data_IF_383137241328
#
_entry.id   IF_383137241328
#
_cell.length_a   1.000
_cell.length_b   1.000
_cell.length_c   1.000
_cell.angle_alpha   90.00
_cell.angle_beta   90.00
_cell.angle_gamma   90.00
#
_symmetry.space_group_name_H-M   'P 1'
#
loop_
_entity.id
_entity.type
_entity.pdbx_description
1 polymer ?
#
# COMPACT_ATOMS: atom_id res chain seq x y z
N UNK A 1 16.58 3.09 -82.50
CA UNK A 1 17.69 3.76 -81.17
C UNK A 1 16.87 4.80 -80.85
N UNK A 2 15.68 4.71 -80.36
CA UNK A 2 14.90 5.66 -79.50
C UNK A 2 13.57 5.36 -78.98
N UNK A 3 13.34 4.07 -79.38
CA UNK A 3 12.23 3.75 -78.53
C UNK A 3 12.46 2.87 -77.03
N UNK A 4 13.42 2.07 -76.99
CA UNK A 4 13.98 1.91 -75.52
C UNK A 4 14.56 2.69 -74.47
N UNK A 5 14.93 3.75 -74.81
CA UNK A 5 15.32 5.09 -73.86
C UNK A 5 13.60 5.56 -72.98
N UNK A 6 12.88 5.53 -73.78
CA UNK A 6 11.34 5.98 -73.28
C UNK A 6 11.24 4.97 -71.75
N UNK A 7 11.08 3.55 -71.69
CA UNK A 7 10.42 2.36 -70.93
C UNK A 7 11.88 2.34 -69.77
N UNK A 8 13.01 2.57 -69.90
CA UNK A 8 14.26 2.59 -69.10
C UNK A 8 13.67 4.32 -68.27
N UNK A 9 13.69 5.42 -68.58
CA UNK A 9 12.93 6.37 -67.52
C UNK A 9 11.91 6.45 -67.14
N UNK A 10 10.76 5.46 -67.68
CA UNK A 10 9.28 5.33 -67.01
C UNK A 10 9.38 4.49 -65.99
N UNK A 11 10.09 3.44 -66.09
CA UNK A 11 10.38 2.98 -65.21
C UNK A 11 11.22 3.15 -63.91
N UNK A 12 11.78 4.20 -63.96
CA UNK A 12 12.41 4.30 -62.83
C UNK A 12 11.56 5.92 -62.33
N UNK A 13 10.78 6.54 -63.36
CA UNK A 13 9.68 7.61 -62.28
C UNK A 13 8.99 7.05 -61.40
N UNK A 14 8.89 5.78 -62.45
CA UNK A 14 7.16 4.64 -61.48
C UNK A 14 8.04 3.94 -59.74
N UNK A 15 9.06 3.91 -60.02
CA UNK A 15 10.32 3.10 -58.76
C UNK A 15 10.58 4.38 -57.92
N UNK A 16 10.59 5.97 -58.36
CA UNK A 16 10.58 6.90 -57.72
C UNK A 16 9.62 7.00 -56.83
N UNK A 17 8.43 6.97 -57.97
CA UNK A 17 6.75 7.26 -56.83
C UNK A 17 7.05 6.13 -56.00
N UNK A 18 7.29 4.96 -56.31
CA UNK A 18 6.36 4.05 -54.94
C UNK A 18 7.98 4.22 -54.10
N UNK A 19 8.94 4.41 -54.41
CA UNK A 19 9.81 4.93 -52.75
C UNK A 19 9.04 6.04 -51.80
N UNK A 20 9.01 7.01 -52.96
CA UNK A 20 8.22 8.24 -52.53
C UNK A 20 6.72 7.56 -51.82
N UNK A 21 6.20 7.29 -51.90
CA UNK A 21 5.03 6.65 -51.50
C UNK A 21 5.25 5.67 -50.34
N UNK A 22 5.68 5.02 -50.48
CA UNK A 22 6.76 3.85 -49.38
C UNK A 22 7.28 4.75 -47.91
N UNK A 23 7.58 5.44 -48.25
CA UNK A 23 8.89 6.25 -47.26
C UNK A 23 7.71 7.26 -46.87
N UNK A 24 6.59 7.86 -47.58
CA UNK A 24 5.51 8.61 -46.99
C UNK A 24 4.83 8.02 -45.97
N UNK A 25 4.47 6.54 -46.61
CA UNK A 25 3.55 5.69 -45.60
C UNK A 25 4.16 5.28 -44.13
N UNK A 26 5.48 5.13 -44.38
CA UNK A 26 6.72 4.71 -43.07
C UNK A 26 6.29 5.85 -41.99
N UNK A 27 6.43 7.26 -42.27
CA UNK A 27 6.53 8.38 -41.47
C UNK A 27 5.43 8.72 -40.61
N UNK A 28 4.32 8.19 -41.57
CA UNK A 28 2.48 8.26 -40.72
C UNK A 28 1.95 6.89 -39.57
N UNK A 29 3.14 6.16 -39.56
CA UNK A 29 2.97 5.01 -39.38
C UNK A 29 3.56 5.46 -37.21
N UNK A 30 3.69 6.47 -37.05
CA UNK A 30 4.45 6.33 -35.91
C UNK A 30 3.92 6.85 -34.72
N UNK A 31 1.98 7.01 -35.05
CA UNK A 31 1.18 8.02 -34.05
C UNK A 31 0.14 7.36 -33.82
N UNK A 32 -0.35 5.86 -34.23
CA UNK A 32 -1.52 5.47 -33.42
C UNK A 32 -1.87 4.44 -32.31
N UNK A 33 -0.26 4.07 -31.79
CA UNK A 33 -0.50 3.20 -30.74
C UNK A 33 -0.43 3.24 -28.94
N UNK A 34 -0.33 4.74 -28.53
CA UNK A 34 0.32 5.51 -27.77
C UNK A 34 -0.78 5.86 -27.13
N UNK A 35 -1.90 5.17 -26.34
CA UNK A 35 -2.50 5.44 -25.07
C UNK A 35 -1.77 6.22 -24.24
N UNK A 36 -1.66 7.40 -23.48
CA UNK A 36 -1.30 8.54 -22.56
C UNK A 36 -0.96 7.25 -21.47
N UNK A 37 0.21 7.53 -20.24
CA UNK A 37 0.71 6.83 -19.20
C UNK A 37 -0.80 7.00 -18.31
N UNK A 38 -1.50 6.46 -17.51
CA UNK A 38 -2.00 7.02 -16.34
C UNK A 38 -1.12 8.20 -15.54
N UNK A 39 -1.66 9.37 -15.50
CA UNK A 39 -1.65 10.41 -14.79
C UNK A 39 -2.37 10.89 -13.72
N UNK A 40 -3.02 10.43 -13.40
CA UNK A 40 -4.83 10.79 -12.33
C UNK A 40 -3.83 10.22 -10.85
N UNK A 41 -3.38 10.56 -9.68
CA UNK A 41 -2.97 10.18 -8.25
C UNK A 41 -4.31 9.91 -7.75
N UNK A 42 -4.91 9.02 -7.02
CA UNK A 42 -5.59 8.47 -5.90
C UNK A 42 -4.75 8.48 -4.71
N UNK A 43 -5.25 9.01 -4.08
CA UNK A 43 -4.24 9.00 -2.34
C UNK A 43 -5.46 8.61 -1.43
N UNK A 44 -4.86 7.86 -0.53
CA UNK A 44 -6.05 7.60 0.64
C UNK A 44 -5.16 7.12 1.74
N UNK A 45 -5.68 7.32 3.10
CA UNK A 45 -5.78 6.36 4.04
C UNK A 45 -6.77 5.19 4.51
N UNK A 46 -6.60 3.81 5.22
CA UNK A 46 -7.47 3.18 5.75
C UNK A 46 -7.94 3.24 7.29
N UNK A 47 -8.86 3.48 7.02
CA UNK A 47 -9.44 4.65 8.35
C UNK A 47 -10.02 4.00 9.33
N UNK A 48 -10.38 4.23 10.70
CA UNK A 48 -11.54 3.24 11.83
C UNK A 48 -11.91 4.97 12.44
N UNK A 49 -12.98 5.31 12.78
CA UNK A 49 -13.39 6.42 12.87
C UNK A 49 -12.65 7.61 12.81
N UNK A 50 -11.89 7.74 11.70
CA UNK A 50 -11.86 8.81 10.88
C UNK A 50 -10.07 8.56 11.48
N UNK A 51 -9.69 7.53 12.17
CA UNK A 51 -8.18 7.48 12.80
C UNK A 51 -7.52 6.63 11.86
N UNK A 52 -6.11 7.17 11.42
CA UNK A 52 -5.15 5.93 10.43
C UNK A 52 -5.41 4.56 11.28
N UNK A 53 -5.47 3.35 10.96
CA UNK A 53 -5.21 1.94 11.08
C UNK A 53 -3.88 1.78 10.93
N UNK A 54 -3.06 1.93 11.91
CA UNK A 54 -1.62 0.88 11.47
C UNK A 54 -1.26 -0.27 10.98
N UNK A 55 -0.74 -0.73 9.82
CA UNK A 55 -0.67 -1.59 9.28
C UNK A 55 0.98 -2.28 9.72
N UNK A 56 0.77 -3.79 9.24
CA UNK A 56 2.77 -4.03 8.84
C UNK A 56 3.13 -2.98 7.71
N UNK A 57 4.59 -2.48 8.04
CA UNK A 57 5.16 -1.80 6.86
C UNK A 57 5.85 -2.43 5.75
N UNK A 58 6.09 -3.77 5.87
CA UNK A 58 7.11 -5.03 5.17
C UNK A 58 6.03 -6.08 3.96
N UNK A 59 6.98 -6.31 3.05
CA UNK A 59 6.55 -7.37 2.60
C UNK A 59 5.11 -6.95 1.59
N UNK A 60 4.59 -6.08 1.19
CA UNK A 60 3.49 -5.44 1.27
C UNK A 60 2.06 -6.39 1.03
N UNK A 61 1.99 -6.95 2.44
CA UNK A 61 1.07 -7.90 2.98
C UNK A 61 -0.09 -7.76 2.93
N UNK A 62 -0.43 -6.19 3.14
CA UNK A 62 -1.91 -5.49 3.50
C UNK A 62 -2.06 -4.70 2.04
N UNK A 63 -3.46 -5.18 1.14
CA UNK A 63 -3.58 -4.86 -0.31
C UNK A 63 -5.26 -4.61 0.03
N UNK A 64 -5.45 -3.47 -0.75
CA UNK A 64 -6.70 -3.00 -1.05
C UNK A 64 -6.94 -3.55 -2.65
N UNK A 65 -8.12 -3.47 -3.37
CA UNK A 65 -8.10 -3.91 -4.82
C UNK A 65 -9.10 -3.03 -5.68
N UNK A 66 -8.95 -2.09 -6.29
CA UNK A 66 -9.42 -1.07 -7.46
C UNK A 66 -10.16 -1.72 -8.43
N UNK A 67 -11.12 -1.85 -8.70
CA UNK A 67 -12.22 -2.57 -9.48
C UNK A 67 -12.65 -1.53 -10.85
N UNK A 68 -12.46 -1.93 -12.09
CA UNK A 68 -13.38 -1.01 -12.45
C UNK A 68 -14.43 -2.21 -13.76
N UNK A 69 -15.59 -1.13 -13.81
CA UNK A 69 -16.41 -1.80 -14.65
C UNK A 69 -16.71 -1.50 -16.07
N UNK A 70 -16.96 -2.42 -17.07
CA UNK A 70 -16.84 -1.72 -18.43
C UNK A 70 -15.95 -2.76 -19.30
N UNK A 71 -14.80 -3.77 -18.96
CA UNK A 71 -14.23 -3.92 -19.75
C UNK A 71 -14.34 -5.50 -19.58
N UNK A 72 -13.95 -5.79 -20.91
CA UNK A 72 -14.43 -7.75 -21.04
C UNK A 72 -13.45 -8.34 -20.01
N UNK A 73 -12.20 -8.02 -20.00
CA UNK A 73 -11.33 -8.49 -19.26
C UNK A 73 -11.83 -8.01 -17.46
N UNK A 74 -11.91 -8.45 -16.62
CA UNK A 74 -11.41 -8.17 -14.92
C UNK A 74 -10.78 -8.19 -14.31
N UNK A 75 -9.81 -7.43 -14.23
CA UNK A 75 -8.49 -7.64 -13.73
C UNK A 75 -8.05 -6.72 -12.94
N UNK A 76 -7.93 -7.23 -11.08
CA UNK A 76 -8.28 -5.85 -10.12
C UNK A 76 -6.97 -4.95 -10.44
N UNK A 77 -7.09 -4.15 -10.05
CA UNK A 77 -5.63 -3.29 -9.91
C UNK A 77 -5.35 -3.44 -7.97
N UNK A 78 -4.24 -4.06 -7.82
CA UNK A 78 -3.54 -4.01 -6.11
C UNK A 78 -3.09 -2.44 -5.52
N UNK A 79 -3.44 -2.25 -4.85
CA UNK A 79 -2.91 -1.04 -4.24
C UNK A 79 -2.84 -1.61 -2.38
N UNK A 80 -1.13 -1.61 -2.42
CA UNK A 80 -0.40 -1.90 -1.28
C UNK A 80 -0.79 -0.51 0.07
N UNK A 81 -1.30 -1.10 1.41
CA UNK A 81 -1.41 -0.38 2.52
C UNK A 81 -0.31 -0.29 3.03
N UNK A 82 0.49 1.18 3.24
CA UNK A 82 1.62 1.79 4.24
C UNK A 82 1.51 1.52 5.59
N UNK A 83 3.26 1.44 5.98
CA UNK A 83 2.66 0.98 7.55
C UNK A 83 1.86 2.06 8.95
N UNK A 84 1.41 3.15 8.34
CA UNK A 84 0.53 4.25 8.50
C UNK A 84 -0.49 4.45 8.04
N UNK A 85 -1.02 3.39 7.34
CA UNK A 85 -2.30 2.72 6.69
C UNK A 85 -2.73 3.79 4.89
N UNK A 86 -1.67 4.69 5.06
CA UNK A 86 -1.84 5.33 3.45
C UNK A 86 -1.39 4.88 2.23
N UNK A 87 -2.53 4.93 1.38
CA UNK A 87 -2.17 4.16 0.09
C UNK A 87 -2.45 5.03 -1.16
N UNK A 88 -1.22 4.66 -2.08
CA UNK A 88 -1.55 5.32 -3.31
C UNK A 88 -1.33 4.53 -4.77
N UNK A 89 -2.42 5.18 -6.03
CA UNK A 89 -2.20 4.59 -7.21
C UNK A 89 -2.12 5.29 -8.15
N UNK A 90 -1.18 5.23 -9.06
CA UNK A 90 -1.89 5.87 -10.60
C UNK A 90 -2.74 5.17 -11.13
N UNK A 91 -3.65 6.48 -11.75
CA UNK A 91 -4.90 6.00 -12.33
C UNK A 91 -5.57 6.52 -13.61
N UNK A 92 -6.13 6.15 -14.68
CA UNK A 92 -7.00 7.06 -15.59
C UNK A 92 -7.86 7.83 -14.54
N UNK A 93 -8.58 8.67 -15.39
CA UNK A 93 -9.94 9.35 -14.78
C UNK A 93 -10.77 8.18 -15.31
N UNK A 94 -11.53 8.39 -14.13
CA UNK A 94 -12.55 7.09 -14.10
C UNK A 94 -13.58 6.57 -12.76
N UNK A 95 -14.36 5.80 -13.17
CA UNK A 95 -15.28 5.40 -11.77
C UNK A 95 -14.78 4.02 -11.32
N UNK A 96 -13.91 4.03 -9.79
CA UNK A 96 -13.59 2.77 -9.70
C UNK A 96 -13.79 2.13 -8.64
N UNK A 97 -14.17 1.24 -8.04
CA UNK A 97 -14.52 0.34 -6.76
C UNK A 97 -13.59 -0.17 -5.90
N UNK A 98 -13.31 0.56 -4.57
CA UNK A 98 -12.11 -0.03 -4.48
C UNK A 98 -12.34 -0.77 -3.11
N UNK A 99 -12.27 -1.83 -2.75
CA UNK A 99 -12.46 -3.09 -1.73
C UNK A 99 -11.42 -3.47 -0.81
N UNK A 100 -11.71 -4.27 0.31
CA UNK A 100 -11.03 -4.87 0.89
C UNK A 100 -10.18 -6.25 -0.09
N UNK A 101 -9.25 -6.52 0.54
CA UNK A 101 -8.80 -8.50 0.21
C UNK A 101 -9.23 -9.29 1.26
N UNK A 102 -10.13 -10.24 1.23
CA UNK A 102 -10.06 -10.79 2.65
C UNK A 102 -9.12 -11.59 2.93
N UNK A 103 -8.82 -11.55 4.19
CA UNK A 103 -7.15 -12.06 5.26
C UNK A 103 -6.12 -11.01 4.84
N UNK A 104 -6.42 -10.05 4.04
CA UNK A 104 -5.06 -9.74 3.88
C UNK A 104 -4.66 -8.18 4.98
N UNK A 105 -5.71 -7.96 5.66
CA UNK A 105 -5.23 -6.89 7.41
C UNK A 105 -5.97 -7.47 8.14
N UNK A 106 -5.89 -6.70 9.51
CA UNK A 106 -6.23 -7.15 10.38
C UNK A 106 -7.86 -6.28 10.83
N UNK A 107 -8.53 -6.45 9.63
CA UNK A 107 -10.22 -6.01 9.86
C UNK A 107 -10.99 -7.24 9.40
N UNK A 108 -11.98 -6.99 9.79
CA UNK A 108 -13.37 -8.29 9.59
C UNK A 108 -13.89 -7.70 8.04
N UNK A 109 -13.64 -9.00 6.98
CA UNK A 109 -14.07 -8.54 5.76
C UNK A 109 -15.62 -8.13 6.05
N UNK A 110 -15.72 -6.76 5.13
CA UNK A 110 -16.87 -6.16 4.44
C UNK A 110 -16.93 -6.10 2.83
N UNK A 111 -18.58 -6.63 3.00
CA UNK A 111 -18.65 -6.62 1.39
C UNK A 111 -18.59 -5.55 1.03
N UNK A 112 -18.94 -4.38 1.88
CA UNK A 112 -19.13 -2.61 1.67
C UNK A 112 -17.46 -2.04 0.46
N UNK A 113 -18.42 -1.87 -0.69
CA UNK A 113 -17.72 -1.13 -1.99
C UNK A 113 -17.55 0.25 -1.73
N UNK A 114 -16.41 1.48 -1.76
CA UNK A 114 -16.40 2.58 -1.69
C UNK A 114 -16.57 2.46 -3.12
N UNK A 115 -17.22 3.50 -4.06
CA UNK A 115 -17.52 4.14 -5.16
C UNK A 115 -16.15 5.54 -5.02
N UNK A 116 -15.47 5.14 -6.17
CA UNK A 116 -14.33 6.47 -6.07
C UNK A 116 -13.92 6.95 -7.38
N UNK A 117 -14.76 8.07 -7.41
CA UNK A 117 -14.71 9.11 -8.74
C UNK A 117 -13.41 10.12 -9.00
N UNK A 118 -12.56 8.88 -9.96
CA UNK A 118 -11.37 9.87 -9.86
C UNK A 118 -11.19 10.57 -10.96
N UNK A 119 -10.53 11.97 -10.96
CA UNK A 119 -10.80 12.83 -12.09
C UNK A 119 -9.57 13.94 -11.17
N UNK A 120 -8.12 13.43 -11.62
CA UNK A 120 -6.84 13.63 -11.46
C UNK A 120 -7.00 13.45 -10.25
N UNK A 121 -5.93 14.35 -9.29
CA UNK A 121 -5.32 13.79 -8.28
C UNK A 121 -6.77 14.40 -7.12
N UNK A 122 -6.98 12.64 -6.75
CA UNK A 122 -8.26 12.66 -5.69
C UNK A 122 -7.66 12.04 -4.16
N UNK A 123 -8.39 12.25 -3.39
CA UNK A 123 -8.03 12.08 -2.43
C UNK A 123 -9.37 11.37 -1.36
N UNK A 124 -9.35 10.24 -0.75
CA UNK A 124 -10.48 9.61 0.06
C UNK A 124 -10.22 9.07 1.38
N UNK A 125 -10.74 8.88 2.11
CA UNK A 125 -11.01 8.54 3.55
C UNK A 125 -11.24 6.92 3.11
N UNK A 126 -10.93 5.43 3.50
CA UNK A 126 -11.25 4.32 3.30
C UNK A 126 -11.57 3.65 4.66
N UNK A 127 -12.78 3.69 5.12
CA UNK A 127 -12.96 3.29 6.88
C UNK A 127 -13.03 1.42 6.46
N UNK A 128 -12.62 1.05 7.48
CA UNK A 128 -13.07 -0.01 7.77
C UNK A 128 -13.28 -0.76 8.85
N UNK A 129 -13.31 -1.85 9.91
CA UNK A 129 -13.70 -2.20 10.84
C UNK A 129 -12.62 -3.20 11.41
N UNK A 130 -11.70 -2.90 12.01
CA UNK A 130 -10.55 -3.76 12.60
C UNK A 130 -10.94 -4.82 13.53
N UNK A 131 -10.31 -5.77 13.86
CA UNK A 131 -11.03 -6.27 14.96
C UNK A 131 -10.44 -5.94 16.31
N UNK A 132 -9.59 -5.11 16.52
CA UNK A 132 -9.15 -3.92 17.47
C UNK A 132 -8.54 -2.96 16.89
N UNK A 133 -8.96 -2.09 18.32
CA UNK A 133 -8.69 -0.32 18.11
C UNK A 133 -7.53 -0.23 18.93
N UNK A 134 -6.36 0.97 18.65
CA UNK A 134 -5.29 1.00 19.45
C UNK A 134 -5.81 2.63 19.44
N UNK A 135 -5.37 3.16 21.13
CA UNK A 135 -5.70 4.40 21.69
C UNK A 135 -3.84 4.61 22.55
N UNK A 136 -4.49 5.85 22.97
CA UNK A 136 -3.81 6.16 24.17
C UNK A 136 -2.44 5.53 24.03
N UNK A 137 -1.59 5.47 22.88
CA UNK A 137 -0.25 5.01 22.96
C UNK A 137 1.04 5.76 23.35
N UNK A 138 1.91 5.39 24.16
CA UNK A 138 2.79 6.21 24.24
C UNK A 138 3.85 5.54 24.52
N UNK A 139 5.20 5.80 24.50
CA UNK A 139 6.55 5.04 24.80
C UNK A 139 7.36 6.19 25.50
N UNK A 140 7.79 5.35 26.45
CA UNK A 140 8.92 6.30 27.55
C UNK A 140 10.64 5.49 27.97
N UNK A 141 11.61 6.05 27.94
CA UNK A 141 12.78 5.34 27.63
C UNK A 141 13.54 6.20 29.06
N UNK A 142 14.07 5.18 30.09
CA UNK A 142 14.46 5.55 31.42
C UNK A 142 15.54 4.54 31.60
N UNK A 143 16.68 5.60 31.53
CA UNK A 143 18.12 5.02 31.60
C UNK A 143 18.20 3.84 29.87
N UNK A 144 18.19 2.31 30.50
CA UNK A 144 17.72 1.33 29.63
C UNK A 144 16.63 0.74 29.07
N UNK A 145 15.48 1.31 30.27
CA UNK A 145 13.93 0.66 30.26
C UNK A 145 13.27 1.24 29.13
N UNK A 146 13.15 0.86 28.40
CA UNK A 146 11.69 1.44 27.35
C UNK A 146 10.44 0.64 27.96
N UNK A 147 9.40 1.48 28.32
CA UNK A 147 8.17 1.22 28.23
C UNK A 147 7.27 1.69 27.30
N UNK A 148 6.13 1.01 27.16
CA UNK A 148 5.26 1.22 26.22
C UNK A 148 3.46 1.40 27.07
N UNK A 149 2.64 2.05 26.87
CA UNK A 149 1.41 1.91 27.68
C UNK A 149 0.43 2.12 26.09
N UNK A 150 -0.45 1.34 26.27
CA UNK A 150 -1.59 1.89 25.43
C UNK A 150 -2.67 1.19 25.72
N UNK A 151 -3.71 1.75 24.98
CA UNK A 151 -5.38 1.02 25.39
C UNK A 151 -5.46 0.45 24.22
N UNK A 152 -6.05 -0.65 24.29
CA UNK A 152 -6.90 -1.65 23.00
C UNK A 152 -8.18 -2.07 23.50
N UNK A 153 -8.67 -1.81 22.15
CA UNK A 153 -10.32 -2.12 22.43
C UNK A 153 -10.41 -3.26 21.22
N UNK A 154 -11.82 -4.08 21.50
CA UNK A 154 -12.06 -4.79 20.76
C UNK A 154 -13.23 -4.81 20.40
N UNK A 155 -13.42 -4.82 18.42
CA UNK A 155 -14.35 -3.74 17.92
C UNK A 155 -15.33 -4.88 17.28
N UNK A 156 -14.47 -6.66 16.99
CA UNK A 156 -14.82 -7.46 16.09
C UNK A 156 -14.83 -8.01 17.04
N UNK A 157 -15.89 -9.02 18.17
CA UNK A 157 -16.00 -10.39 19.02
C UNK A 157 -15.75 -11.77 18.32
N UNK A 158 -15.87 -11.55 17.18
CA UNK A 158 -15.65 -13.19 16.53
C UNK A 158 -13.95 -13.81 16.19
N UNK A 159 -12.96 -12.60 17.00
CA UNK A 159 -11.63 -13.03 17.16
C UNK A 159 -10.95 -12.64 18.47
N UNK A 160 -9.87 -12.85 18.89
CA UNK A 160 -9.57 -13.24 20.31
C UNK A 160 -8.27 -12.46 20.08
N UNK A 161 -7.12 -11.80 21.15
CA UNK A 161 -6.28 -11.58 20.74
C UNK A 161 -5.31 -12.78 21.27
N UNK A 162 -4.17 -12.81 20.35
CA UNK A 162 -3.13 -13.91 20.54
C UNK A 162 -2.20 -13.05 21.44
N UNK A 163 -1.53 -12.16 21.08
CA UNK A 163 -0.27 -11.10 22.11
C UNK A 163 -0.32 -10.19 21.94
N UNK A 164 0.05 -9.06 22.62
CA UNK A 164 0.48 -7.79 22.25
C UNK A 164 1.96 -7.97 22.57
N UNK A 165 2.76 -6.55 21.76
CA UNK A 165 4.06 -6.74 21.10
C UNK A 165 4.37 -5.43 21.18
N UNK A 166 5.50 -4.83 22.33
CA UNK A 166 6.84 -3.76 22.37
C UNK A 166 7.49 -4.43 21.38
N UNK A 167 7.87 -3.45 20.32
CA UNK A 167 8.82 -3.92 19.13
C UNK A 167 9.77 -3.18 18.93
N UNK A 168 10.95 -3.22 19.00
CA UNK A 168 12.12 -1.99 18.70
C UNK A 168 12.63 -2.89 17.53
N UNK A 169 13.30 -1.27 16.55
CA UNK A 169 14.20 -2.01 15.25
C UNK A 169 15.15 -0.37 15.02
N UNK A 170 16.38 -0.93 14.84
CA UNK A 170 17.42 0.32 13.92
C UNK A 170 16.96 1.27 12.72
N UNK A 171 15.46 0.45 11.98
CA UNK A 171 14.93 1.54 10.89
C UNK A 171 13.30 1.96 11.08
N UNK A 172 13.04 2.67 10.58
CA UNK A 172 11.43 3.32 10.74
C UNK A 172 10.33 2.35 10.78
N UNK A 173 10.84 0.93 9.71
CA UNK A 173 9.77 0.10 9.55
C UNK A 173 10.48 -1.19 10.78
N UNK A 174 8.79 -1.04 11.73
CA UNK A 174 9.11 -1.79 12.43
C UNK A 174 7.99 -2.96 12.85
N UNK A 175 7.56 -3.62 12.53
CA UNK A 175 6.60 -4.65 12.64
C UNK A 175 7.07 -6.53 12.90
N UNK A 176 5.70 -7.13 13.12
CA UNK A 176 6.30 -8.60 13.55
C UNK A 176 6.80 -9.53 12.81
N UNK A 177 7.36 -9.11 11.42
CA UNK A 177 8.07 -9.18 10.69
C UNK A 177 10.01 -8.69 10.21
N UNK A 178 9.97 -7.62 11.50
CA UNK A 178 11.19 -7.11 11.07
C UNK A 178 10.86 -6.02 12.12
N UNK A 179 11.71 -6.90 13.29
CA UNK A 179 12.64 -6.34 14.52
C UNK A 179 13.75 -6.30 15.07
N UNK A 180 14.25 -5.64 15.91
CA UNK A 180 15.73 -6.41 16.34
C UNK A 180 15.32 -7.04 17.85
N UNK A 181 14.66 -6.88 18.51
CA UNK A 181 13.73 -6.90 19.92
C UNK A 181 12.32 -7.11 20.25
N UNK A 182 11.88 -8.00 20.99
CA UNK A 182 10.66 -8.02 21.05
C UNK A 182 10.36 -8.31 22.71
N UNK A 183 9.22 -7.25 23.29
CA UNK A 183 8.62 -8.13 24.33
C UNK A 183 7.53 -8.33 24.08
N UNK A 184 6.89 -9.65 24.18
CA UNK A 184 5.85 -10.16 24.35
C UNK A 184 4.45 -9.67 26.10
N UNK A 185 2.92 -9.30 25.44
CA UNK A 185 2.49 -9.20 26.67
C UNK A 185 1.00 -10.27 26.47
N UNK A 186 -0.08 -10.04 27.47
CA UNK A 186 -1.41 -10.66 27.24
C UNK A 186 -2.27 -10.08 28.07
N UNK A 187 -3.39 -9.16 27.11
CA UNK A 187 -4.46 -8.58 27.59
C UNK A 187 -5.40 -9.63 27.92
N UNK A 188 -6.51 -10.16 28.41
CA UNK A 188 -7.57 -10.80 27.93
C UNK A 188 -8.90 -10.32 28.12
N UNK A 189 -9.17 -8.86 27.92
CA UNK A 189 -10.19 -8.42 27.98
C UNK A 189 -9.98 -6.64 27.05
N UNK A 190 -10.97 -5.74 26.91
CA UNK A 190 -10.30 -4.92 26.86
C UNK A 190 -9.94 -3.53 27.71
N UNK A 191 -8.81 -3.00 27.53
CA UNK A 191 -7.85 -1.80 28.61
C UNK A 191 -6.93 -1.77 28.16
N UNK A 192 -6.06 -0.91 28.90
CA UNK A 192 -4.95 -0.45 28.91
C UNK A 192 -4.50 -1.08 29.61
N UNK A 193 -2.55 -1.57 29.04
CA UNK A 193 -1.68 -2.33 29.20
C UNK A 193 -0.41 -1.40 29.10
N UNK A 194 0.26 -1.76 30.12
CA UNK A 194 1.39 -1.30 29.90
C UNK A 194 2.85 -2.44 29.88
N UNK A 195 3.71 -2.43 28.84
CA UNK A 195 4.90 -2.60 28.60
C UNK A 195 6.07 -2.71 28.94
N UNK A 196 7.47 -3.26 29.67
CA UNK A 196 8.43 -2.59 29.72
C UNK A 196 9.61 -3.53 28.83
N UNK A 197 10.11 -3.24 28.70
CA UNK A 197 12.00 -4.05 27.54
C UNK A 197 13.10 -3.29 28.17
N UNK A 198 14.22 -3.99 28.68
CA UNK A 198 15.19 -3.51 28.64
C UNK A 198 16.05 -3.65 27.28
N UNK A 199 16.21 -2.14 26.61
CA UNK A 199 17.48 -1.81 25.24
C UNK A 199 18.25 -2.04 25.59
N UNK A 200 19.21 -2.25 26.24
CA UNK A 200 20.55 -1.62 26.49
C UNK A 200 21.37 -2.23 25.44
N UNK A 201 21.03 -3.56 25.01
CA UNK A 201 22.28 -3.89 23.60
C UNK A 201 21.82 -2.71 22.51
N UNK A 202 20.54 -3.27 22.26
CA UNK A 202 20.19 -1.90 21.04
C UNK A 202 20.69 -0.61 20.87
N UNK A 203 20.21 -0.14 22.32
CA UNK A 203 20.90 1.78 22.23
C UNK A 203 22.49 1.49 22.35
N UNK A 204 23.08 0.55 22.63
CA UNK A 204 24.48 0.45 22.22
C UNK A 204 25.07 0.33 20.88
N UNK A 205 24.54 -0.80 20.53
CA UNK A 205 24.49 -1.51 19.17
C UNK A 205 24.32 -0.59 17.84
N UNK A 206 22.98 -0.03 17.90
CA UNK A 206 22.76 1.30 16.85
C UNK A 206 22.64 2.53 16.84
N UNK A 207 22.64 3.28 15.91
CA UNK A 207 23.02 4.85 15.52
C UNK A 207 21.22 5.32 15.77
N UNK A 208 20.66 4.47 15.50
CA UNK A 208 18.99 4.78 15.56
C UNK A 208 18.27 3.65 16.02
N UNK A 209 17.10 3.85 17.40
CA UNK A 209 16.06 3.27 18.12
C UNK A 209 15.03 3.40 17.52
N UNK A 210 13.91 2.14 16.72
CA UNK A 210 12.40 3.17 17.01
C UNK A 210 11.66 1.93 17.73
N UNK A 211 10.60 2.17 18.04
CA UNK A 211 9.63 1.47 18.90
C UNK A 211 7.85 1.75 18.44
N UNK A 212 7.51 0.28 18.54
CA UNK A 212 6.30 0.20 18.17
C UNK A 212 5.40 -1.04 18.23
N UNK A 213 4.28 -0.72 19.43
CA UNK A 213 3.32 -1.57 19.65
C UNK A 213 2.61 -2.45 18.63
N UNK A 214 1.99 -3.41 18.61
CA UNK A 214 1.36 -3.74 17.99
C UNK A 214 0.38 -5.56 18.76
N UNK A 215 -0.62 -5.73 18.32
CA UNK A 215 -1.56 -6.59 18.61
C UNK A 215 -1.65 -7.37 17.66
N UNK A 216 -1.17 -8.96 17.74
CA UNK A 216 -1.77 -9.95 16.79
C UNK A 216 -3.29 -10.39 17.14
N UNK A 217 -3.53 -11.08 15.92
CA UNK A 217 -4.99 -12.07 16.47
C UNK A 217 -5.04 -13.00 16.16
N UNK A 218 -5.70 -13.94 16.92
CA UNK A 218 -5.84 -15.23 16.79
C UNK A 218 -6.80 -15.85 15.76
N UNK A 219 -6.14 -16.49 14.70
CA UNK A 219 -6.52 -17.24 13.38
C UNK A 219 -6.34 -15.80 12.66
N UNK A 220 -5.47 -14.71 12.68
CA UNK A 220 -5.68 -13.68 11.40
C UNK A 220 -4.07 -13.64 11.21
N UNK A 221 -3.30 -13.76 9.64
CA UNK A 221 -2.04 -13.67 9.51
C UNK A 221 -1.29 -12.18 9.78
N UNK A 222 -1.99 -11.03 9.62
CA UNK A 222 -1.57 -9.91 10.44
C UNK A 222 -1.88 -9.64 11.84
N UNK A 223 -1.36 -8.32 11.69
CA UNK A 223 -1.92 -7.43 13.45
C UNK A 223 -1.95 -6.39 13.01
N UNK A 224 -2.73 -5.72 14.19
CA UNK A 224 -2.73 -3.68 14.23
C UNK A 224 -1.75 -3.56 15.01
N UNK A 225 -1.50 -2.21 14.47
CA UNK A 225 0.01 -1.57 14.79
C UNK A 225 -0.74 -0.27 15.22
N UNK A 226 0.32 0.50 15.97
CA UNK A 226 0.53 1.79 15.98
C UNK A 226 0.71 2.50 14.76
N UNK A 227 0.08 3.27 14.21
CA UNK A 227 0.46 3.81 13.16
C UNK A 227 1.46 4.76 12.92
N UNK A 228 1.93 5.14 13.91
CA UNK A 228 3.21 5.58 13.71
C UNK A 228 4.40 4.78 14.88
N UNK A 229 5.28 4.95 13.90
CA UNK A 229 6.68 4.39 14.69
C UNK A 229 7.10 5.56 15.19
N UNK A 230 7.45 5.12 16.79
CA UNK A 230 8.00 5.94 17.48
C UNK A 230 9.77 6.26 17.24
N UNK A 231 10.42 6.94 17.30
CA UNK A 231 11.89 6.70 17.38
C UNK A 231 12.04 7.52 18.61
N UNK A 232 13.28 6.35 19.32
CA UNK A 232 13.55 6.27 20.77
C UNK A 232 15.10 6.88 20.47
N UNK A 233 15.93 6.84 20.06
CA UNK A 233 17.15 7.37 19.69
C UNK A 233 17.54 7.15 18.51
#
# INVERSE_FOLDING_TARGET
>A
MLETLTNSTMERWLLYLLIVGFTAAIFTSCGKDNYDAPSAKLTGKVTYNGQPVGVRGSNQSVRLQLWQDGFALRTPIDVYVTQDGSFSSMLFDGTYKLITVSGTGPWSHSSDTVVVQVNGNTEIGFPVRPYFALSGISYTLEGTDLTATLTVDQIDQTRSIEDISLLVGDTKFVDLGHFTKQQKATLKENGTLTIRMNVEEQLANNSALFARVAVKINGITEAVYDSETKKIK
#
